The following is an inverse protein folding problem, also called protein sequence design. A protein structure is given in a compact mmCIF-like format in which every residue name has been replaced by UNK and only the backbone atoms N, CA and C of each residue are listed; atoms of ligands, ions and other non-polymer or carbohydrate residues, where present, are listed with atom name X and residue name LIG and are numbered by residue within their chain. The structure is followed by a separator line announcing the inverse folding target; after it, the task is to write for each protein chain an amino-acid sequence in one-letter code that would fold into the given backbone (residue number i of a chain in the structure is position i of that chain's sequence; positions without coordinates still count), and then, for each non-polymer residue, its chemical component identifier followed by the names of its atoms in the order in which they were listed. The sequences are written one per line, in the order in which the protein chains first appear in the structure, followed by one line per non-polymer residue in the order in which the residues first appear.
data_IF_953515417407
#
_entry.id   IF_953515417407
#
_cell.length_a   1.000
_cell.length_b   1.000
_cell.length_c   1.000
_cell.angle_alpha   90.00
_cell.angle_beta   90.00
_cell.angle_gamma   90.00
#
_symmetry.space_group_name_H-M   'P 1'
#
loop_
_entity.id
_entity.type
_entity.pdbx_description
1 polymer ?
#
# COMPACT_ATOMS: atom_id res chain seq x y z
N UNK A 1 -8.49 14.77 15.48
CA UNK A 1 -7.29 14.91 15.03
C UNK A 1 -6.67 15.44 13.97
N UNK A 2 -5.57 16.74 14.33
CA UNK A 2 -5.38 17.21 13.19
C UNK A 2 -3.35 17.44 13.35
N UNK A 3 -2.98 16.48 12.16
CA UNK A 3 -1.50 16.22 12.25
C UNK A 3 -1.25 17.21 11.12
N UNK A 4 0.48 17.67 11.00
CA UNK A 4 0.87 18.20 9.71
C UNK A 4 2.06 17.29 9.23
N UNK A 5 1.96 17.19 8.02
CA UNK A 5 3.14 16.38 7.89
C UNK A 5 3.91 17.43 6.40
N UNK A 6 5.15 16.96 6.74
CA UNK A 6 6.17 17.75 5.36
C UNK A 6 6.89 16.54 4.93
N UNK A 7 7.65 16.71 3.98
CA UNK A 7 8.47 16.04 3.21
C UNK A 7 9.59 17.10 2.17
N UNK A 8 10.40 16.60 1.80
CA UNK A 8 11.31 17.26 0.67
C UNK A 8 10.64 17.17 -0.62
N UNK A 9 9.67 16.30 -0.91
CA UNK A 9 8.32 16.21 -2.19
C UNK A 9 7.07 15.61 -1.44
N UNK A 10 6.49 17.07 -1.95
CA UNK A 10 4.87 16.13 -1.64
C UNK A 10 4.34 16.05 -3.05
N UNK A 11 3.83 14.48 -3.05
CA UNK A 11 2.81 14.49 -4.58
C UNK A 11 1.37 14.24 -4.31
N UNK A 12 0.54 14.88 -5.43
CA UNK A 12 -0.96 14.62 -5.15
C UNK A 12 -0.99 13.51 -6.22
N UNK A 13 -2.61 13.25 -5.81
CA UNK A 13 -3.17 12.35 -6.88
C UNK A 13 -3.44 13.07 -8.32
N UNK A 14 -3.40 13.65 -8.36
CA UNK A 14 -3.20 13.83 -9.92
C UNK A 14 -1.67 14.07 -10.42
N UNK A 15 -0.67 13.82 -9.90
CA UNK A 15 0.90 13.81 -10.15
C UNK A 15 1.54 15.53 -9.88
N UNK A 16 0.38 16.40 -9.35
CA UNK A 16 0.91 17.62 -8.98
C UNK A 16 2.23 17.26 -7.95
N UNK A 17 3.42 17.94 -7.68
CA UNK A 17 4.70 17.86 -7.10
C UNK A 17 4.68 19.22 -6.61
N UNK A 18 5.28 19.13 -5.08
CA UNK A 18 5.54 20.38 -3.98
C UNK A 18 6.49 20.52 -3.87
N UNK A 19 8.10 21.02 -3.94
CA UNK A 19 9.06 20.93 -3.46
C UNK A 19 9.33 21.57 -1.51
N UNK A 20 9.28 20.95 -0.71
CA UNK A 20 9.12 21.65 0.28
C UNK A 20 7.53 21.62 0.59
N UNK A 21 7.05 20.29 0.05
CA UNK A 21 5.39 20.72 0.74
C UNK A 21 4.94 20.26 2.06
N UNK A 22 4.25 20.12 2.50
CA UNK A 22 3.16 20.57 3.60
C UNK A 22 1.84 19.88 3.20
N UNK A 23 1.34 18.43 4.07
CA UNK A 23 0.06 18.31 4.12
C UNK A 23 -0.25 18.35 5.62
N UNK A 24 -1.50 18.41 5.39
CA UNK A 24 -2.87 18.77 6.54
C UNK A 24 -3.69 17.53 6.27
N UNK A 25 -3.70 16.70 7.55
CA UNK A 25 -4.82 15.82 7.67
C UNK A 25 -5.46 16.08 9.33
N UNK A 26 -6.88 16.01 8.98
CA UNK A 26 -8.07 16.20 9.80
C UNK A 26 -8.90 15.02 9.48
N UNK A 27 -8.84 14.33 10.33
CA UNK A 27 -9.72 13.20 10.92
C UNK A 27 -9.58 12.22 10.30
N UNK A 28 -8.49 11.82 9.74
CA UNK A 28 -7.88 10.32 8.75
C UNK A 28 -8.16 11.21 7.44
N UNK A 29 -8.43 12.39 7.00
CA UNK A 29 -8.59 12.86 5.77
C UNK A 29 -7.62 13.77 5.39
N UNK A 30 -6.70 14.17 3.81
CA UNK A 30 -5.96 15.04 3.56
C UNK A 30 -7.19 16.30 3.72
N UNK A 31 -7.34 17.28 4.33
CA UNK A 31 -7.90 18.55 4.51
C UNK A 31 -7.01 19.66 3.47
N UNK A 32 -5.54 19.74 2.93
CA UNK A 32 -5.27 20.51 2.28
C UNK A 32 -3.57 19.99 2.00
N UNK A 33 -3.19 20.52 0.85
CA UNK A 33 -1.66 20.24 0.32
C UNK A 33 -1.13 22.04 0.22
N UNK A 34 0.04 22.31 1.10
CA UNK A 34 0.62 24.01 0.71
C UNK A 34 2.34 23.57 0.26
N UNK A 35 2.24 24.92 -0.15
CA UNK A 35 3.76 24.83 -0.62
C UNK A 35 4.33 26.09 0.32
N UNK A 36 4.20 25.83 1.60
CA UNK A 36 4.47 26.70 2.73
C UNK A 36 3.93 26.17 3.96
N UNK A 37 4.69 26.15 4.98
CA UNK A 37 4.17 26.07 5.96
C UNK A 37 2.46 26.39 6.82
N UNK A 38 1.80 25.61 6.82
CA UNK A 38 0.31 26.26 7.10
C UNK A 38 -0.06 26.63 8.60
N UNK A 39 -0.17 27.28 9.04
CA UNK A 39 -0.80 28.08 10.42
C UNK A 39 -1.90 27.71 10.75
N UNK A 40 -2.13 27.22 12.32
CA UNK A 40 -2.58 26.36 12.77
C UNK A 40 -2.88 25.93 14.00
N UNK A 41 -3.51 25.16 15.30
CA UNK A 41 -3.07 24.45 15.70
C UNK A 41 -3.13 22.68 15.80
N UNK A 42 -1.73 22.55 15.21
CA UNK A 42 -1.64 21.03 15.09
C UNK A 42 -1.05 20.55 16.27
N UNK A 43 -1.88 18.99 16.59
CA UNK A 43 -1.33 18.08 16.96
C UNK A 43 -0.14 17.48 17.56
N UNK A 44 0.30 17.35 16.05
CA UNK A 44 1.55 16.39 15.74
C UNK A 44 1.94 17.45 14.42
N UNK A 45 3.38 17.38 14.39
CA UNK A 45 4.00 17.66 12.76
C UNK A 45 5.25 16.64 12.63
N UNK A 46 5.06 15.81 11.93
CA UNK A 46 5.55 14.91 11.17
C UNK A 46 6.47 15.32 9.76
N UNK A 47 8.02 15.40 9.92
CA UNK A 47 8.78 15.72 8.56
C UNK A 47 9.64 14.33 8.25
N UNK A 48 9.72 14.37 7.22
CA UNK A 48 10.04 12.72 6.54
C UNK A 48 11.13 13.59 5.34
N UNK A 49 11.69 12.61 5.17
CA UNK A 49 13.15 12.60 3.91
C UNK A 49 12.01 11.98 2.45
N UNK A 50 12.90 12.48 1.41
CA UNK A 50 12.53 11.91 0.46
C UNK A 50 11.06 12.77 -0.16
N UNK A 51 10.07 11.72 -1.14
CA UNK A 51 8.91 11.87 -1.17
C UNK A 51 7.80 10.73 -0.34
N UNK A 52 6.72 12.40 -0.35
CA UNK A 52 5.61 11.95 0.72
C UNK A 52 4.65 11.67 -1.07
N UNK A 53 4.18 10.19 -1.28
CA UNK A 53 3.19 9.54 -2.05
C UNK A 53 2.26 9.57 -1.97
N UNK A 54 1.11 9.64 -2.52
CA UNK A 54 -0.64 8.53 -2.64
C UNK A 54 0.04 7.27 -2.01
N UNK A 55 -0.73 6.56 -1.31
CA UNK A 55 -0.20 4.99 -1.36
C UNK A 55 -0.54 4.36 -2.86
N UNK A 56 0.09 3.44 -2.73
CA UNK A 56 -0.33 3.23 -4.27
C UNK A 56 -1.59 1.90 -3.94
N UNK A 57 -2.34 1.74 -4.91
CA UNK A 57 -3.74 0.69 -5.19
C UNK A 57 -3.21 -0.32 -5.98
N UNK A 58 -3.33 -1.61 -5.19
CA UNK A 58 -3.68 -2.29 -5.87
C UNK A 58 -5.01 -3.37 -5.97
N UNK A 59 -5.51 -2.95 -7.57
CA UNK A 59 -6.80 -2.88 -7.81
C UNK A 59 -7.41 -4.24 -8.23
N UNK A 60 -6.22 -5.97 -8.42
CA UNK A 60 -6.54 -6.90 -8.09
C UNK A 60 -5.37 -7.76 -7.49
N UNK A 61 -5.79 -8.85 -6.41
CA UNK A 61 -5.38 -9.60 -5.68
C UNK A 61 -5.86 -10.60 -5.38
N UNK A 62 -5.42 -12.22 -5.27
CA UNK A 62 -5.60 -12.77 -4.88
C UNK A 62 -4.87 -13.54 -3.25
N UNK A 63 -5.43 -12.92 -2.25
CA UNK A 63 -4.35 -13.36 -0.79
C UNK A 63 -4.37 -14.19 -0.27
N UNK A 64 -5.44 -15.14 -0.92
CA UNK A 64 -5.25 -16.84 -0.78
C UNK A 64 -4.11 -17.04 -1.06
N UNK A 65 -3.58 -16.58 -2.18
CA UNK A 65 -2.15 -17.30 -2.86
C UNK A 65 -1.36 -16.65 -2.14
N UNK A 66 -0.95 -16.09 -0.93
CA UNK A 66 0.23 -15.21 -0.77
C UNK A 66 1.30 -16.23 0.29
N UNK A 67 0.75 -17.48 0.23
CA UNK A 67 1.27 -18.75 0.91
C UNK A 67 1.73 -20.05 0.03
N UNK A 68 1.36 -19.43 -1.33
CA UNK A 68 2.06 -20.23 -2.69
C UNK A 68 3.30 -20.33 -2.73
N UNK A 69 3.86 -21.45 -2.63
CA UNK A 69 5.18 -21.63 -3.25
C UNK A 69 5.06 -21.55 -4.79
N UNK A 70 5.32 -20.11 -5.84
CA UNK A 70 5.29 -19.94 -6.77
C UNK A 70 6.90 -19.61 -7.45
N UNK A 71 7.49 -20.57 -8.70
CA UNK A 71 8.38 -20.59 -9.01
C UNK A 71 7.79 -20.57 -10.99
N UNK A 72 7.92 -19.83 -11.88
CA UNK A 72 7.45 -19.36 -12.97
C UNK A 72 8.08 -20.79 -14.09
N UNK A 73 9.44 -20.92 -13.34
CA UNK A 73 10.44 -22.16 -14.22
C UNK A 73 9.75 -23.93 -14.08
N UNK A 74 8.67 -23.76 -13.08
CA UNK A 74 8.08 -24.69 -12.55
C UNK A 74 7.30 -25.22 -14.11
N UNK A 75 6.52 -24.63 -14.61
CA UNK A 75 5.32 -24.68 -15.63
C UNK A 75 5.64 -24.72 -17.14
N UNK A 76 5.21 -24.80 -17.52
CA UNK A 76 5.66 -24.54 -19.28
C UNK A 76 4.66 -23.69 -19.85
N UNK A 77 3.45 -23.16 -19.32
CA UNK A 77 2.53 -22.57 -19.91
C UNK A 77 1.44 -22.24 -18.66
N UNK A 78 0.66 -21.37 -19.12
CA UNK A 78 -0.35 -20.80 -17.89
C UNK A 78 -1.34 -21.88 -17.80
N UNK A 79 -1.90 -22.56 -18.72
CA UNK A 79 -2.78 -23.78 -18.20
C UNK A 79 -2.13 -24.75 -16.80
N UNK A 80 -1.32 -24.94 -17.46
CA UNK A 80 -0.69 -25.86 -16.50
C UNK A 80 0.01 -25.43 -15.10
N UNK A 81 0.18 -24.19 -14.56
CA UNK A 81 0.17 -23.44 -13.93
C UNK A 81 -1.49 -23.04 -13.34
N UNK A 82 -2.31 -22.70 -14.20
CA UNK A 82 -4.11 -22.46 -13.71
C UNK A 82 -3.98 -23.59 -13.14
N UNK A 83 -4.30 -24.81 -13.61
CA UNK A 83 -4.46 -26.51 -12.66
C UNK A 83 -4.16 -26.67 -11.63
N UNK A 84 -2.88 -26.20 -11.42
CA UNK A 84 -2.13 -26.38 -10.31
C UNK A 84 -2.53 -25.58 -9.21
N UNK A 85 -2.59 -24.26 -9.48
CA UNK A 85 -3.64 -23.06 -8.72
C UNK A 85 -5.16 -23.66 -8.59
N UNK A 86 -5.51 -24.05 -9.16
CA UNK A 86 -6.62 -24.31 -9.05
C UNK A 86 -6.51 -25.95 -8.01
N UNK A 87 -6.02 -26.48 -8.22
CA UNK A 87 -5.96 -27.89 -7.55
C UNK A 87 -5.44 -27.56 -5.92
N UNK A 88 -4.21 -26.37 -5.76
CA UNK A 88 -3.42 -26.23 -4.90
C UNK A 88 -5.11 -25.65 -3.99
N UNK A 89 -5.63 -24.72 -3.97
CA UNK A 89 -6.75 -23.92 -3.46
C UNK A 89 -7.56 -24.99 -2.94
N UNK A 90 -7.93 -25.81 -3.57
CA UNK A 90 -8.87 -27.05 -2.51
C UNK A 90 -7.96 -27.48 -1.37
N UNK A 91 -7.04 -27.65 -1.30
CA UNK A 91 -6.26 -28.53 -0.55
C UNK A 91 -5.72 -27.33 1.25
N UNK A 92 -6.40 -26.30 1.25
CA UNK A 92 -6.15 -25.50 2.50
C UNK A 92 -7.32 -25.34 3.41
N UNK A 93 -6.77 -25.68 4.60
CA UNK A 93 -7.16 -25.28 5.52
C UNK A 93 -7.62 -23.51 6.20
N UNK A 94 -8.95 -23.41 6.61
CA UNK A 94 -9.47 -22.56 7.06
C UNK A 94 -8.44 -21.89 7.95
N UNK A 95 -7.47 -22.32 8.63
CA UNK A 95 -6.54 -21.44 9.28
C UNK A 95 -5.13 -21.36 8.19
N UNK A 96 -4.53 -21.84 7.66
CA UNK A 96 -3.81 -21.78 6.40
C UNK A 96 -4.15 -20.45 5.29
N UNK A 97 -5.63 -20.45 5.28
CA UNK A 97 -6.27 -19.55 4.39
C UNK A 97 -5.88 -17.79 5.14
N UNK A 98 -6.32 -17.92 6.22
CA UNK A 98 -6.33 -16.67 7.24
C UNK A 98 -5.11 -16.70 7.01
N UNK A 99 -4.02 -17.12 7.69
CA UNK A 99 -2.64 -16.53 7.47
C UNK A 99 -2.12 -16.37 6.20
N UNK A 100 -2.31 -16.54 5.01
CA UNK A 100 -2.47 -16.03 3.65
C UNK A 100 -2.48 -14.90 3.83
N UNK A 101 -3.68 -14.63 4.26
CA UNK A 101 -4.57 -13.58 4.47
C UNK A 101 -3.59 -12.64 4.99
N UNK A 102 -3.15 -12.63 6.04
CA UNK A 102 -2.80 -11.74 6.76
C UNK A 102 -0.98 -11.45 6.62
N UNK A 103 -0.33 -12.82 5.92
CA UNK A 103 0.61 -12.49 5.22
C UNK A 103 0.86 -11.37 4.01
N UNK A 104 -0.69 -11.47 2.78
CA UNK A 104 -0.82 -10.82 1.85
C UNK A 104 -0.71 -9.39 2.10
N UNK A 105 -1.50 -8.72 3.30
CA UNK A 105 -1.78 -7.81 3.73
C UNK A 105 -0.49 -7.25 4.28
N UNK A 106 0.20 -8.17 5.12
CA UNK A 106 1.66 -6.96 5.50
C UNK A 106 2.75 -7.18 4.46
N UNK A 107 2.66 -7.61 3.58
CA UNK A 107 3.19 -7.73 2.28
C UNK A 107 2.88 -6.54 1.87
N UNK A 108 1.62 -6.02 1.22
CA UNK A 108 1.13 -5.29 0.69
C UNK A 108 1.63 -3.82 1.24
N UNK A 109 1.29 -3.66 2.47
CA UNK A 109 1.53 -2.13 3.18
C UNK A 109 3.15 -2.12 3.16
N UNK A 110 3.77 -3.30 3.34
CA UNK A 110 5.71 -3.11 3.13
C UNK A 110 5.97 -2.25 2.11
N UNK A 111 5.33 -2.69 0.97
CA UNK A 111 5.19 -1.92 -0.06
C UNK A 111 4.89 -1.12 -0.92
N UNK A 112 3.96 -0.37 -0.05
CA UNK A 112 3.56 1.07 -0.13
C UNK A 112 2.04 1.27 -0.38
N UNK A 113 1.09 -0.28 -0.25
CA UNK A 113 -0.01 -0.44 -0.80
C UNK A 113 -0.73 -0.11 0.36
N UNK A 114 -2.26 0.69 0.36
CA UNK A 114 -3.05 0.90 1.11
C UNK A 114 -4.29 0.76 0.45
#
# INVERSE_FOLDING_TARGET
MRLLLNANWVVKPNGETFKNGWIVVERGKIAGYYRRKPTGDFQKELSFKGALFPPFVNAHTHLELSKVNFSPDKFNNFFEWLLFIISKRQTFTEEELREAFFKGIKELKRWGVA
#
